data_IF_042878822130
#
_entry.id   IF_042878822130
#
_cell.length_a   1.000
_cell.length_b   1.000
_cell.length_c   1.000
_cell.angle_alpha   90.00
_cell.angle_beta   90.00
_cell.angle_gamma   90.00
#
_symmetry.space_group_name_H-M   'P 1'
#
loop_
_entity.id
_entity.type
_entity.pdbx_description
1 polymer ?
#
# COMPACT_ATOMS: atom_id res chain seq x y z
N UNK A 1 -27.15 5.07 -7.53
CA UNK A 1 -26.98 3.89 -7.50
C UNK A 1 -28.58 3.05 -7.59
N UNK A 2 -28.99 3.00 -7.31
CA UNK A 2 -30.56 2.07 -6.70
C UNK A 2 -31.32 3.11 -7.40
N UNK A 3 -31.83 4.23 -7.26
CA UNK A 3 -32.67 5.53 -7.99
C UNK A 3 -32.48 5.38 -8.85
N UNK A 4 -31.39 5.80 -9.72
CA UNK A 4 -30.48 5.87 -10.71
C UNK A 4 -30.79 4.50 -11.77
N UNK A 5 -31.37 3.51 -11.06
CA UNK A 5 -31.67 2.17 -11.82
C UNK A 5 -29.80 1.20 -12.38
N UNK A 6 -29.18 1.65 -11.65
CA UNK A 6 -27.66 1.33 -12.25
C UNK A 6 -27.98 -0.32 -11.54
N UNK A 7 -28.49 -0.89 -10.53
CA UNK A 7 -28.70 -2.09 -10.13
C UNK A 7 -29.71 -1.99 -9.33
N UNK A 8 -30.49 -3.73 -9.48
CA UNK A 8 -31.61 -4.20 -8.96
C UNK A 8 -31.43 -3.63 -6.82
N UNK A 9 -31.82 -3.77 -5.96
CA UNK A 9 -31.91 -4.03 -4.91
C UNK A 9 -31.10 -5.38 -4.47
N UNK A 10 -32.06 -6.35 -5.07
CA UNK A 10 -31.37 -7.78 -4.64
C UNK A 10 -30.29 -8.19 -5.41
N UNK A 11 -29.44 -7.25 -6.28
CA UNK A 11 -28.39 -7.69 -6.96
C UNK A 11 -27.07 -6.47 -6.30
N UNK A 12 -27.87 -5.37 -5.43
CA UNK A 12 -26.74 -4.54 -4.59
C UNK A 12 -25.74 -5.17 -3.56
N UNK A 13 -24.88 -5.89 -3.91
CA UNK A 13 -24.20 -6.70 -3.39
C UNK A 13 -22.85 -5.94 -2.71
N UNK A 14 -22.55 -6.20 -1.48
CA UNK A 14 -21.96 -5.09 -0.66
C UNK A 14 -21.13 -6.37 0.52
N UNK A 15 -19.56 -5.86 0.44
CA UNK A 15 -18.85 -6.31 2.06
C UNK A 15 -20.02 -5.52 2.95
N UNK A 16 -19.86 -6.50 4.03
CA UNK A 16 -20.65 -6.30 5.87
C UNK A 16 -20.53 -4.82 5.93
N UNK A 17 -19.19 -4.38 5.87
CA UNK A 17 -18.75 -2.52 5.96
C UNK A 17 -19.81 -1.74 4.33
N UNK A 18 -20.05 -2.29 4.06
CA UNK A 18 -21.00 -0.99 2.53
C UNK A 18 -20.34 -1.07 1.40
N UNK A 19 -19.05 -2.41 1.13
CA UNK A 19 -18.30 -1.75 -0.08
C UNK A 19 -18.70 -2.92 -1.52
N UNK A 20 -18.98 -2.00 -1.97
CA UNK A 20 -19.57 -2.76 -3.57
C UNK A 20 -19.40 -2.99 -4.38
N UNK A 21 -20.00 -4.04 -5.63
CA UNK A 21 -19.46 -4.40 -6.54
C UNK A 21 -18.17 -4.43 -6.85
N UNK A 22 -17.35 -5.01 -8.25
CA UNK A 22 -15.95 -5.13 -8.42
C UNK A 22 -14.95 -4.65 -7.65
N UNK A 23 -15.43 -3.53 -7.67
CA UNK A 23 -14.33 -2.54 -7.24
C UNK A 23 -14.28 -2.31 -5.77
N UNK A 24 -15.04 -2.63 -4.93
CA UNK A 24 -15.55 -2.96 -3.18
C UNK A 24 -15.24 -1.24 -2.81
N UNK A 25 -15.92 -0.57 -3.58
CA UNK A 25 -16.12 1.13 -3.39
C UNK A 25 -17.02 1.19 -2.16
N UNK A 26 -16.66 1.99 -1.40
CA UNK A 26 -17.80 2.66 -0.63
C UNK A 26 -18.96 3.42 -1.72
N UNK A 27 -19.56 3.73 -1.65
CA UNK A 27 -21.00 4.98 -2.33
C UNK A 27 -20.05 5.64 -2.15
N UNK A 28 -19.59 6.52 -1.54
CA UNK A 28 -18.83 7.96 -1.69
C UNK A 28 -18.09 7.71 -2.75
N UNK A 29 -16.65 6.43 -2.97
CA UNK A 29 -16.15 6.63 -3.68
C UNK A 29 -16.26 6.02 -4.97
N UNK A 30 -17.60 5.74 -5.60
CA UNK A 30 -18.81 5.26 -6.30
C UNK A 30 -18.82 6.79 -6.98
N UNK A 31 -19.33 7.52 -6.09
CA UNK A 31 -19.86 8.95 -6.98
C UNK A 31 -18.84 9.68 -7.49
N UNK A 32 -17.83 9.71 -6.52
CA UNK A 32 -16.34 10.61 -6.57
C UNK A 32 -15.19 9.87 -7.86
N UNK A 33 -15.63 9.07 -8.21
CA UNK A 33 -14.89 8.07 -9.08
C UNK A 33 -15.48 6.95 -10.49
N UNK A 34 -16.51 7.01 -10.05
CA UNK A 34 -17.51 6.46 -11.11
C UNK A 34 -17.30 6.97 -12.66
N UNK A 35 -16.77 5.71 -13.13
CA UNK A 35 -16.73 6.15 -14.63
C UNK A 35 -17.43 5.04 -15.95
N UNK A 36 -18.19 5.27 -16.46
CA UNK A 36 -19.33 5.06 -17.59
C UNK A 36 -18.58 4.97 -18.99
N UNK A 37 -17.46 3.61 -18.69
CA UNK A 37 -16.35 3.30 -20.00
C UNK A 37 -17.57 2.74 -21.09
N UNK A 38 -18.48 2.07 -21.22
CA UNK A 38 -19.03 1.65 -22.06
C UNK A 38 -20.15 2.36 -22.92
N UNK A 39 -20.47 3.74 -22.63
CA UNK A 39 -21.23 4.23 -22.66
C UNK A 39 -22.90 4.32 -22.76
N UNK A 40 -23.19 3.57 -21.80
CA UNK A 40 -24.53 2.84 -21.71
C UNK A 40 -25.81 4.29 -20.77
N UNK A 41 -24.85 5.19 -20.13
CA UNK A 41 -25.65 6.13 -19.41
C UNK A 41 -25.48 5.89 -18.06
N UNK A 42 -25.08 4.61 -17.89
CA UNK A 42 -24.63 4.30 -16.16
C UNK A 42 -23.17 3.61 -15.74
N UNK A 43 -23.14 3.51 -14.71
CA UNK A 43 -21.61 3.44 -13.93
C UNK A 43 -21.90 2.01 -13.32
N UNK A 44 -21.94 1.25 -14.12
CA UNK A 44 -21.81 -0.03 -13.58
C UNK A 44 -21.22 -0.87 -12.88
N UNK A 45 -20.71 -0.59 -11.49
CA UNK A 45 -19.52 -1.35 -11.25
C UNK A 45 -19.88 -3.03 -10.67
N UNK A 46 -21.30 -3.41 -10.98
CA UNK A 46 -21.63 -4.58 -10.06
C UNK A 46 -21.63 -5.79 -11.49
N UNK A 47 -21.74 -5.27 -12.88
CA UNK A 47 -21.83 -5.96 -14.19
C UNK A 47 -20.96 -6.16 -15.46
N UNK A 48 -20.73 -4.63 -15.44
CA UNK A 48 -19.56 -4.11 -16.62
C UNK A 48 -18.11 -3.79 -16.05
N UNK A 49 -17.65 -5.01 -16.31
CA UNK A 49 -16.33 -4.98 -16.30
C UNK A 49 -15.46 -3.63 -16.58
N UNK A 50 -15.83 -2.93 -17.66
CA UNK A 50 -15.51 -1.66 -18.42
C UNK A 50 -15.16 -0.88 -17.82
N UNK A 51 -16.67 -0.45 -16.84
CA UNK A 51 -17.09 0.30 -16.08
C UNK A 51 -15.94 0.55 -14.36
N UNK A 52 -16.29 -0.99 -14.04
CA UNK A 52 -15.17 -1.44 -12.74
C UNK A 52 -13.39 -1.38 -12.93
N UNK A 53 -13.29 -1.33 -14.12
CA UNK A 53 -11.90 -1.55 -14.65
C UNK A 53 -11.45 0.40 -14.68
N UNK A 54 -12.33 0.72 -15.37
CA UNK A 54 -12.48 2.35 -15.66
C UNK A 54 -12.39 3.43 -14.27
N UNK A 55 -13.21 3.37 -13.29
CA UNK A 55 -13.65 3.61 -12.16
C UNK A 55 -12.74 3.54 -11.20
N UNK A 56 -12.16 1.96 -11.15
CA UNK A 56 -10.54 1.64 -10.22
C UNK A 56 -9.35 2.43 -11.13
N UNK A 57 -9.40 2.72 -11.85
CA UNK A 57 -8.32 3.32 -13.00
C UNK A 57 -8.34 4.69 -12.60
N UNK A 58 -10.00 5.31 -12.69
CA UNK A 58 -10.09 6.67 -12.17
C UNK A 58 -9.68 7.35 -10.98
N UNK A 59 -10.17 6.45 -10.06
CA UNK A 59 -9.80 6.73 -8.11
C UNK A 59 -8.23 6.53 -8.14
N UNK A 60 -7.13 5.75 -8.69
CA UNK A 60 -5.52 6.00 -9.08
C UNK A 60 -5.25 7.61 -9.33
N UNK A 61 -5.89 7.75 -10.20
CA UNK A 61 -5.78 9.18 -10.83
C UNK A 61 -6.17 10.05 -10.31
N UNK A 62 -7.00 9.86 -9.92
CA UNK A 62 -7.96 11.09 -8.90
C UNK A 62 -6.93 11.39 -7.54
N UNK A 63 -6.11 10.11 -6.88
CA UNK A 63 -5.13 9.83 -6.06
C UNK A 63 -3.95 9.95 -6.33
N UNK A 64 -3.51 10.66 -7.46
CA UNK A 64 -2.81 10.91 -8.08
C UNK A 64 -1.17 9.99 -8.47
N UNK A 65 -1.64 8.87 -8.93
CA UNK A 65 -0.98 7.83 -9.62
C UNK A 65 -0.08 8.82 -11.01
N UNK A 66 1.27 8.15 -11.08
CA UNK A 66 2.15 8.76 -11.53
C UNK A 66 2.56 8.16 -12.51
N UNK A 67 1.78 7.83 -13.83
CA UNK A 67 2.41 6.76 -14.86
C UNK A 67 3.70 6.35 -15.39
N UNK A 68 4.13 5.04 -15.11
CA UNK A 68 5.53 5.05 -15.50
C UNK A 68 6.73 5.18 -14.08
N UNK A 69 6.01 5.38 -13.04
CA UNK A 69 6.83 5.43 -12.03
C UNK A 69 6.50 3.99 -10.93
N UNK A 70 7.18 3.34 -10.95
CA UNK A 70 7.46 1.94 -9.77
C UNK A 70 6.40 2.31 -8.43
N UNK A 71 5.68 1.03 -7.89
CA UNK A 71 5.27 1.18 -6.58
C UNK A 71 6.08 1.20 -5.75
N UNK A 72 7.21 0.36 -5.99
CA UNK A 72 8.29 0.15 -4.98
C UNK A 72 9.50 -0.36 -5.50
N UNK A 73 10.95 -0.44 -5.09
CA UNK A 73 12.13 -0.98 -5.43
C UNK A 73 12.17 -2.15 -4.51
N UNK A 74 12.05 -3.00 -4.30
CA UNK A 74 12.80 -4.24 -3.27
C UNK A 74 14.53 -3.74 -3.23
N UNK A 75 14.92 -3.59 -1.83
CA UNK A 75 16.59 -3.56 -1.99
C UNK A 75 17.08 -4.09 -0.83
N UNK A 76 18.01 -4.51 -0.95
CA UNK A 76 18.70 -4.66 0.54
C UNK A 76 19.59 -3.70 0.98
N UNK A 77 19.40 -3.61 2.50
CA UNK A 77 19.53 -2.65 3.45
C UNK A 77 21.05 -3.26 3.28
N UNK A 78 22.00 -1.81 4.17
CA UNK A 78 22.96 -2.23 4.56
C UNK A 78 23.15 -2.93 5.57
N UNK A 79 24.43 -3.77 6.84
CA UNK A 79 24.64 -3.83 7.90
C UNK A 79 24.02 -3.13 8.69
N UNK A 80 24.61 -2.00 8.54
CA UNK A 80 24.65 -0.42 9.86
C UNK A 80 23.51 0.06 8.96
N UNK A 81 22.37 0.21 8.70
CA UNK A 81 21.39 0.87 8.55
C UNK A 81 20.68 1.17 9.74
N UNK A 82 20.14 2.42 9.68
CA UNK A 82 19.30 3.24 10.73
C UNK A 82 18.07 2.37 10.70
N UNK A 83 17.31 1.77 11.42
CA UNK A 83 16.19 0.72 11.35
C UNK A 83 14.84 1.64 11.71
N UNK A 84 15.39 3.28 12.28
CA UNK A 84 14.16 4.46 12.63
C UNK A 84 14.02 5.06 11.23
N UNK A 85 14.74 5.03 10.10
CA UNK A 85 14.23 5.12 8.55
C UNK A 85 13.31 4.88 8.23
N UNK A 86 12.61 3.71 8.51
CA UNK A 86 11.87 2.76 7.92
C UNK A 86 10.44 3.70 8.23
N UNK A 87 10.44 4.68 7.91
CA UNK A 87 9.07 5.23 8.15
C UNK A 87 8.64 6.91 6.96
N UNK A 88 7.42 6.79 6.35
CA UNK A 88 7.26 7.91 6.09
C UNK A 88 7.64 8.67 5.27
N UNK A 89 8.13 9.82 6.47
CA UNK A 89 8.34 10.97 6.81
C UNK A 89 9.78 11.29 6.67
N UNK A 90 10.62 10.18 6.56
CA UNK A 90 12.09 10.25 6.10
C UNK A 90 12.22 9.67 4.70
N UNK A 91 11.47 10.60 3.77
CA UNK A 91 11.50 10.88 2.19
C UNK A 91 12.95 11.19 1.95
N UNK A 92 13.46 10.70 0.40
CA UNK A 92 14.68 10.87 -0.12
C UNK A 92 14.62 10.57 -1.66
N UNK A 93 15.71 11.13 -2.52
CA UNK A 93 15.45 10.49 -3.42
C UNK A 93 16.19 9.41 -3.84
N UNK A 94 15.68 8.22 -4.42
CA UNK A 94 16.45 6.57 -4.45
C UNK A 94 18.10 7.08 -4.61
N UNK A 95 18.45 7.79 -5.30
CA UNK A 95 20.13 7.87 -5.30
C UNK A 95 20.73 8.14 -4.13
N UNK A 96 20.48 9.06 -3.36
CA UNK A 96 20.79 8.84 -1.90
C UNK A 96 20.74 7.63 -0.92
N UNK A 97 19.70 6.95 -0.83
CA UNK A 97 19.25 5.62 -0.66
C UNK A 97 20.55 4.77 -1.26
N UNK A 98 20.98 4.95 -2.55
CA UNK A 98 21.53 3.96 -3.30
C UNK A 98 22.96 4.29 -2.12
N UNK A 99 22.64 5.41 -2.46
CA UNK A 99 24.89 5.97 -1.90
C UNK A 99 24.82 5.66 0.06
N UNK A 100 23.35 5.62 0.35
CA UNK A 100 23.85 5.23 1.69
C UNK A 100 23.78 3.58 1.26
N UNK A 101 24.20 3.30 1.08
CA UNK A 101 24.37 1.56 0.51
C UNK A 101 23.46 0.98 0.56
N UNK A 102 22.02 1.33 -0.12
CA UNK A 102 20.75 0.58 -0.29
C UNK A 102 21.22 0.35 -1.65
N UNK A 103 21.14 -1.16 -1.61
CA UNK A 103 21.49 -1.99 -3.48
C UNK A 103 20.18 -2.84 -4.39
N UNK A 104 19.39 -2.17 -4.93
CA UNK A 104 18.47 -2.90 -5.68
C UNK A 104 19.06 -4.71 -5.77
N UNK A 105 17.64 -5.23 -5.61
CA UNK A 105 17.92 -6.69 -5.81
C UNK A 105 18.10 -7.48 -7.45
N UNK A 106 19.03 -8.11 -7.26
CA UNK A 106 19.01 -8.82 -8.52
C UNK A 106 20.06 -8.58 -9.33
N UNK A 107 20.93 -7.10 -9.02
CA UNK A 107 21.82 -6.62 -10.29
C UNK A 107 20.49 -5.04 -11.01
N UNK A 108 19.22 -5.04 -10.64
CA UNK A 108 18.50 -4.10 -11.32
C UNK A 108 19.45 -2.72 -10.86
N UNK A 109 19.71 -2.13 -12.36
CA UNK A 109 20.07 -0.78 -12.23
C UNK A 109 19.08 0.15 -12.86
N UNK A 110 18.73 1.06 -11.99
CA UNK A 110 18.37 2.09 -12.10
C UNK A 110 18.62 3.29 -12.75
N UNK A 111 17.74 3.56 -14.12
CA UNK A 111 18.21 4.89 -14.67
C UNK A 111 18.49 6.35 -13.80
N UNK A 112 18.87 7.10 -14.29
CA UNK A 112 19.12 8.46 -13.82
C UNK A 112 17.49 9.31 -13.55
N UNK A 113 16.15 8.93 -14.14
CA UNK A 113 15.47 9.70 -13.62
C UNK A 113 14.80 8.82 -12.99
N UNK A 114 14.40 7.21 -12.95
CA UNK A 114 14.28 6.45 -11.91
C UNK A 114 14.94 6.72 -10.58
N UNK A 115 16.50 6.95 -10.15
CA UNK A 115 16.95 7.53 -8.94
C UNK A 115 16.66 8.76 -8.43
N UNK A 116 16.19 9.83 -9.24
CA UNK A 116 15.60 11.20 -9.03
C UNK A 116 14.47 11.12 -8.44
N UNK A 117 13.62 9.94 -8.53
CA UNK A 117 12.37 9.69 -8.06
C UNK A 117 12.53 9.74 -6.17
N UNK A 118 11.58 10.15 -5.77
CA UNK A 118 11.39 10.14 -4.20
C UNK A 118 11.18 8.52 -3.48
N UNK A 119 11.37 8.80 -2.77
CA UNK A 119 11.22 7.22 -1.73
C UNK A 119 11.38 7.19 -0.48
N UNK A 120 10.01 6.28 0.37
CA UNK A 120 10.32 5.94 1.82
C UNK A 120 11.22 4.41 1.82
N UNK A 121 11.55 4.29 3.25
CA UNK A 121 12.04 2.81 3.52
C UNK A 121 11.05 2.26 3.99
N UNK A 122 10.52 1.11 3.25
CA UNK A 122 9.44 0.07 3.99
C UNK A 122 10.12 -0.96 4.30
N UNK A 123 9.98 -1.54 5.32
CA UNK A 123 10.38 -2.87 6.33
C UNK A 123 9.46 -4.19 6.68
N UNK A 124 8.22 -4.67 6.05
CA UNK A 124 7.64 -5.07 6.62
C UNK A 124 7.79 -5.97 8.14
N UNK A 125 8.50 -6.25 7.89
CA UNK A 125 9.28 -7.54 8.88
C UNK A 125 10.59 -6.70 9.65
N UNK A 126 10.68 -5.33 9.43
CA UNK A 126 11.86 -4.94 10.02
C UNK A 126 13.40 -5.31 9.38
N UNK A 127 14.12 -5.36 10.34
CA UNK A 127 15.73 -6.11 9.48
C UNK A 127 15.39 -7.23 9.16
N UNK A 128 14.95 -8.20 9.31
CA UNK A 128 14.73 -9.74 9.17
C UNK A 128 14.09 -10.06 7.29
N UNK A 129 13.73 -9.26 7.24
CA UNK A 129 12.62 -9.49 5.94
C UNK A 129 13.38 -8.65 4.57
N UNK A 130 12.30 -8.87 3.86
CA UNK A 130 12.77 -7.65 2.71
C UNK A 130 12.77 -6.70 3.09
N UNK A 131 13.37 -5.38 2.25
CA UNK A 131 13.27 -3.87 2.63
C UNK A 131 12.84 -3.52 0.68
N UNK A 132 12.19 -2.57 1.15
CA UNK A 132 11.93 -1.73 -0.25
C UNK A 132 11.94 -0.20 -0.25
N UNK A 133 12.26 0.51 -1.12
CA UNK A 133 12.65 1.87 -1.46
C UNK A 133 10.86 1.76 -2.17
N UNK A 134 9.63 2.59 -1.54
CA UNK A 134 8.51 2.59 -1.66
C UNK A 134 8.45 4.08 -2.32
N UNK A 135 7.66 4.54 -3.79
CA UNK A 135 7.39 6.01 -4.86
C UNK A 135 5.98 6.31 -3.98
N UNK A 136 5.87 7.45 -4.30
CA UNK A 136 4.46 8.22 -4.32
C UNK A 136 2.88 6.90 -4.77
N UNK A 137 3.32 6.02 -5.69
CA UNK A 137 2.66 5.42 -6.25
C UNK A 137 2.36 4.63 -5.36
N UNK A 138 2.60 3.59 -4.32
CA UNK A 138 2.56 2.87 -2.87
C UNK A 138 1.85 3.92 -1.98
N UNK A 139 1.52 5.15 -2.24
CA UNK A 139 0.60 5.90 -1.18
C UNK A 139 -0.62 6.07 -2.11
N UNK A 140 -0.52 6.02 -3.50
CA UNK A 140 -1.84 6.01 -4.00
C UNK A 140 -2.14 4.70 -3.85
N UNK A 141 -1.49 3.60 -3.92
CA UNK A 141 -2.30 2.16 -3.72
C UNK A 141 -3.32 2.20 -1.90
N UNK A 142 -2.26 3.13 -1.11
CA UNK A 142 -2.60 2.54 -0.07
C UNK A 142 -3.72 3.20 0.64
N UNK A 143 -4.30 4.47 -0.41
CA UNK A 143 -5.25 5.10 -0.15
C UNK A 143 -6.84 4.38 -0.96
N UNK A 144 -6.14 3.59 -1.35
CA UNK A 144 -7.76 2.69 -2.12
C UNK A 144 -7.88 1.27 -0.59
N UNK A 145 -6.31 0.83 0.02
CA UNK A 145 -6.91 0.57 1.20
C UNK A 145 -5.93 0.73 2.45
N UNK A 146 -5.88 1.23 3.07
CA UNK A 146 -4.42 1.65 4.11
C UNK A 146 -3.80 0.35 5.02
N UNK A 147 -3.42 -0.77 4.10
CA UNK A 147 -2.74 -0.91 4.62
C UNK A 147 -1.74 -1.61 3.60
N UNK A 148 -0.24 -1.80 4.39
CA UNK A 148 1.32 -1.93 3.98
C UNK A 148 1.40 -3.60 3.15
N UNK A 149 0.46 -4.55 4.22
CA UNK A 149 0.63 -5.56 2.70
C UNK A 149 -0.15 -5.95 1.76
N UNK A 150 -1.44 -5.39 1.87
CA UNK A 150 -2.28 -5.03 0.82
C UNK A 150 -1.72 -4.30 -0.22
N UNK A 151 -1.32 -2.76 -0.10
CA UNK A 151 -0.02 -2.49 -1.22
C UNK A 151 0.95 -3.46 -1.79
N UNK A 152 1.57 -4.00 -0.49
CA UNK A 152 2.42 -5.53 -1.14
C UNK A 152 2.43 -6.24 -1.97
N UNK A 153 0.35 -7.07 -1.86
CA UNK A 153 -0.11 -8.09 -2.07
C UNK A 153 -0.31 -7.19 -3.68
N UNK A 154 -1.23 -5.84 -4.08
CA UNK A 154 -1.51 -4.87 -4.66
C UNK A 154 -0.21 -5.48 -6.18
N UNK A 155 0.39 -4.54 -5.23
CA UNK A 155 2.03 -4.28 -5.83
C UNK A 155 2.68 -5.14 -6.69
N UNK A 156 3.19 -6.21 -5.65
CA UNK A 156 3.51 -7.97 -6.39
C UNK A 156 2.88 -8.39 -7.29
N UNK A 157 1.70 -8.74 -7.21
CA UNK A 157 0.59 -9.28 -8.21
C UNK A 157 0.51 -8.46 -9.40
N UNK A 158 0.59 -6.89 -9.57
CA UNK A 158 0.91 -6.41 -10.77
C UNK A 158 2.79 -6.43 -11.14
N UNK A 159 3.56 -6.35 -10.38
CA UNK A 159 4.46 -7.14 -11.19
C UNK A 159 4.74 -8.66 -11.74
N UNK A 160 3.65 -9.21 -10.98
CA UNK A 160 3.72 -10.66 -11.29
C UNK A 160 2.81 -11.20 -12.77
N UNK A 161 2.04 -10.24 -12.89
CA UNK A 161 1.48 -10.29 -14.27
C UNK A 161 2.43 -10.05 -15.63
N UNK A 162 3.79 -9.41 -15.19
CA UNK A 162 5.06 -9.67 -16.34
C UNK A 162 6.00 -9.82 -16.02
N UNK A 163 6.15 -10.54 -15.09
CA UNK A 163 7.39 -11.27 -14.29
C UNK A 163 6.87 -12.32 -13.27
N UNK A 164 7.39 -13.69 -13.59
CA UNK A 164 6.98 -14.92 -12.43
C UNK A 164 7.72 -14.58 -11.36
N UNK A 165 8.60 -13.74 -11.14
CA UNK A 165 9.11 -13.77 -9.61
C UNK A 165 8.65 -13.11 -8.79
N UNK A 166 9.39 -14.01 -7.47
CA UNK A 166 8.83 -13.98 -6.02
C UNK A 166 9.73 -12.02 -5.51
N UNK A 167 9.49 -11.84 -4.08
CA UNK A 167 10.56 -11.03 -4.12
C UNK A 167 11.80 -12.12 -3.42
N UNK A 168 12.87 -11.20 -3.79
CA UNK A 168 14.51 -11.46 -3.91
C UNK A 168 14.91 -12.27 -2.41
N UNK A 169 14.36 -11.29 -1.74
CA UNK A 169 14.65 -11.61 -0.14
C UNK A 169 13.74 -12.52 0.58
N UNK A 170 13.95 -13.76 1.11
CA UNK A 170 13.02 -14.48 1.98
C UNK A 170 12.22 -13.60 3.20
N UNK A 171 11.45 -13.84 3.22
CA UNK A 171 10.46 -13.67 4.58
C UNK A 171 11.51 -14.80 5.80
N UNK A 172 11.10 -13.75 6.88
CA UNK A 172 11.53 -14.88 7.96
C UNK A 172 10.73 -15.64 8.75
N UNK A 173 10.48 -16.30 9.47
CA UNK A 173 9.84 -16.75 10.67
C UNK A 173 9.21 -16.29 11.76
N UNK A 174 8.63 -14.58 11.29
CA UNK A 174 8.03 -13.69 12.14
C UNK A 174 6.79 -14.03 12.73
N UNK A 175 6.30 -13.79 13.89
CA UNK A 175 5.31 -14.56 14.25
C UNK A 175 4.48 -13.05 14.44
N UNK A 176 3.26 -12.41 14.09
CA UNK A 176 2.46 -11.27 14.59
C UNK A 176 2.30 -11.61 16.09
N UNK A 177 2.15 -10.33 16.55
CA UNK A 177 2.30 -10.04 17.89
C UNK A 177 0.25 -9.84 18.25
N UNK A 178 -0.38 -11.17 19.14
CA UNK A 178 -2.04 -10.59 19.49
C UNK A 178 -2.42 -9.16 20.19
N UNK A 179 -3.44 -8.79 19.68
CA UNK A 179 -3.97 -7.47 20.16
C UNK A 179 -3.48 -7.04 21.41
N UNK A 180 -3.62 -8.53 22.45
CA UNK A 180 -3.22 -8.48 23.64
C UNK A 180 -1.83 -8.14 23.98
N UNK A 181 -0.95 -8.77 23.34
CA UNK A 181 0.48 -8.65 23.63
C UNK A 181 1.14 -7.30 22.97
N UNK A 182 0.60 -6.79 22.29
CA UNK A 182 0.64 -5.05 21.95
C UNK A 182 0.34 -4.73 22.77
N UNK A 183 -0.61 -4.63 23.78
CA UNK A 183 -1.28 -3.87 24.88
C UNK A 183 -0.62 -3.94 25.90
N UNK A 184 -0.21 -5.14 26.22
CA UNK A 184 0.82 -5.02 27.34
C UNK A 184 2.34 -4.78 27.23
N UNK A 185 2.70 -4.97 25.87
CA UNK A 185 3.87 -4.08 25.44
C UNK A 185 3.54 -2.55 25.79
N UNK A 186 2.78 -1.89 25.01
CA UNK A 186 2.61 -0.66 25.08
C UNK A 186 2.33 -0.15 26.75
N UNK A 187 1.83 -0.70 27.74
CA UNK A 187 1.85 -1.07 28.87
C UNK A 187 2.84 -0.54 29.74
N UNK A 188 4.20 -1.64 29.78
CA UNK A 188 5.29 -1.77 30.07
C UNK A 188 5.94 -0.38 29.56
N UNK A 189 5.92 0.05 27.90
CA UNK A 189 6.77 1.13 27.20
C UNK A 189 5.79 2.42 28.42
N UNK A 190 4.84 2.83 28.40
CA UNK A 190 4.23 3.59 29.42
C UNK A 190 5.39 3.96 30.42
N UNK A 191 5.11 2.83 31.28
CA UNK A 191 5.57 2.57 32.53
C UNK A 191 7.26 3.08 32.79
N UNK A 192 8.06 2.94 32.06
CA UNK A 192 9.14 2.97 31.46
C UNK A 192 9.45 4.88 31.06
N UNK A 193 7.99 5.44 30.75
CA UNK A 193 7.87 6.71 29.64
C UNK A 193 8.42 6.90 28.59
N UNK A 194 8.36 5.87 28.09
CA UNK A 194 8.60 5.56 26.60
C UNK A 194 7.41 5.46 25.57
N UNK A 195 6.22 5.44 26.05
CA UNK A 195 4.88 5.79 25.32
C UNK A 195 3.88 6.54 26.33
N UNK A 196 3.44 7.59 25.75
CA UNK A 196 3.19 8.33 26.38
C UNK A 196 0.53 8.03 25.71
N UNK A 197 0.37 7.29 24.50
CA UNK A 197 -0.63 7.46 23.99
C UNK A 197 -1.88 6.54 24.88
N UNK A 198 -2.81 6.08 24.36
CA UNK A 198 -3.50 5.17 24.28
C UNK A 198 -2.93 4.09 24.05
N UNK A 199 -3.59 2.71 24.95
CA UNK A 199 -3.28 1.73 25.62
C UNK A 199 -4.25 0.68 24.26
N UNK A 200 -3.92 0.53 22.84
CA UNK A 200 -5.22 0.39 22.45
C UNK A 200 -4.83 -1.16 21.55
N UNK A 201 -3.86 -1.77 21.76
CA UNK A 201 -3.35 -2.81 21.91
C UNK A 201 -2.98 -2.98 19.66
N UNK A 202 -2.96 -1.89 19.04
CA UNK A 202 -2.89 -1.52 17.86
C UNK A 202 -0.83 -0.75 17.92
N UNK A 203 0.03 -1.54 17.49
CA UNK A 203 1.34 -1.11 16.91
C UNK A 203 1.40 0.24 15.49
N UNK A 204 0.95 1.34 15.96
CA UNK A 204 0.58 2.22 15.34
C UNK A 204 2.06 3.19 15.12
N UNK A 205 2.05 4.45 14.47
CA UNK A 205 2.96 4.84 14.80
C UNK A 205 3.80 5.64 15.75
N UNK A 206 2.90 6.06 16.84
CA UNK A 206 2.74 6.27 18.57
C UNK A 206 3.69 4.92 19.19
N UNK A 207 2.98 3.95 18.58
CA UNK A 207 3.82 2.39 19.68
C UNK A 207 5.08 2.52 18.87
N UNK A 208 5.45 2.95 17.68
CA UNK A 208 6.73 2.14 16.95
C UNK A 208 7.49 3.43 17.36
N UNK A 209 7.71 4.64 17.69
CA UNK A 209 8.00 5.92 17.90
C UNK A 209 9.12 5.34 19.19
#
# INVERSE_FOLDING_TARGET
ILGEGVVTRKELRSSWAGATGYTQFLPSEYYKHGVDLDGDGKVDIWHSVPDALASAAQQLVNKGWQPGVRWAYEVTAPANADCTMGVPEVTKPISQWLRAGFVPVRGLRLSATEQAQSASLLQPEGIYGPAFLTTPNYFVIKEYNFSDLYVLFVGHLADRMTSPQPFATPWSASRQLRSADVEAMQQQLTKIGLYKDKLDGKAGMQTRA
#
